data_IF_268383083503
#
_entry.id   IF_268383083503
#
_cell.length_a   1.000
_cell.length_b   1.000
_cell.length_c   1.000
_cell.angle_alpha   90.00
_cell.angle_beta   90.00
_cell.angle_gamma   90.00
#
_symmetry.space_group_name_H-M   'P 1'
#
loop_
_entity.id
_entity.type
_entity.pdbx_description
1 polymer ?
#
# COMPACT_ATOMS: atom_id res chain seq x y z
N UNK A 1 7.48 8.12 -5.12
CA UNK A 1 6.63 9.53 -4.84
C UNK A 1 5.28 9.46 -5.70
N UNK A 2 5.02 9.15 -6.83
CA UNK A 2 3.70 9.63 -7.46
C UNK A 2 2.84 8.57 -6.06
N UNK A 3 2.91 7.14 -6.42
CA UNK A 3 2.35 6.77 -5.68
C UNK A 3 1.95 7.10 -4.21
N UNK A 4 2.46 7.47 -3.34
CA UNK A 4 2.07 8.01 -1.86
C UNK A 4 1.16 9.47 -2.13
N UNK A 5 1.30 9.97 -3.52
CA UNK A 5 0.67 11.20 -3.58
C UNK A 5 -0.89 10.30 -4.20
N UNK A 6 -0.82 9.87 -4.67
CA UNK A 6 -2.34 9.07 -5.25
C UNK A 6 -3.09 8.28 -3.75
N UNK A 7 -2.38 7.55 -3.17
CA UNK A 7 -3.09 7.45 -1.93
C UNK A 7 -3.48 8.09 -0.78
N UNK A 8 -2.85 9.51 -0.76
CA UNK A 8 -3.28 10.57 -0.19
C UNK A 8 -4.69 11.22 -0.99
N UNK A 9 -4.44 11.36 -2.70
CA UNK A 9 -5.83 11.76 -3.22
C UNK A 9 -7.12 10.63 -2.81
N UNK A 10 -6.47 9.64 -2.58
CA UNK A 10 -7.83 8.51 -2.32
C UNK A 10 -7.98 8.63 -0.89
N UNK A 11 -8.24 9.45 -0.56
CA UNK A 11 -8.21 9.84 1.27
C UNK A 11 -7.74 9.03 2.53
N UNK A 12 -6.22 8.62 2.15
CA UNK A 12 -5.33 7.72 3.03
C UNK A 12 -4.71 8.83 3.88
N UNK A 13 -4.67 8.62 5.20
CA UNK A 13 -4.25 9.13 6.52
C UNK A 13 -2.51 8.35 6.03
N UNK A 14 -1.23 9.04 6.22
CA UNK A 14 0.54 9.10 5.54
C UNK A 14 0.80 9.00 7.08
N UNK A 15 1.32 8.13 7.43
CA UNK A 15 2.61 7.76 8.55
C UNK A 15 3.82 7.53 7.91
N UNK A 16 4.92 7.84 8.39
CA UNK A 16 6.46 7.62 7.70
C UNK A 16 7.61 7.59 8.99
N UNK A 17 8.14 6.69 9.26
CA UNK A 17 9.27 6.71 9.81
C UNK A 17 10.54 8.20 9.34
N UNK A 18 11.05 9.02 10.16
CA UNK A 18 11.53 10.31 9.79
C UNK A 18 12.12 10.34 8.57
N UNK A 19 13.45 9.06 8.30
CA UNK A 19 13.91 9.12 7.32
C UNK A 19 13.37 9.38 5.74
N UNK A 20 11.68 8.18 5.68
CA UNK A 20 11.28 8.28 4.67
C UNK A 20 10.19 9.80 4.78
N UNK A 21 9.82 10.11 5.96
CA UNK A 21 9.07 11.41 5.90
C UNK A 21 9.97 12.81 5.68
N UNK A 22 11.28 12.79 6.04
CA UNK A 22 11.66 13.36 5.64
C UNK A 22 11.80 13.88 3.81
N UNK A 23 12.40 12.60 3.06
CA UNK A 23 12.31 12.71 1.86
C UNK A 23 10.76 13.29 1.29
N UNK A 24 9.66 12.51 1.60
CA UNK A 24 8.73 12.78 1.12
C UNK A 24 8.60 14.72 1.23
N UNK A 25 8.56 15.43 2.77
CA UNK A 25 8.59 16.48 2.64
C UNK A 25 9.23 17.35 1.63
N UNK A 26 10.51 16.39 1.34
CA UNK A 26 11.36 17.62 0.48
C UNK A 26 10.76 17.88 -1.23
N UNK A 27 10.38 16.16 -1.33
CA UNK A 27 9.41 16.50 -2.77
C UNK A 27 7.57 16.71 -2.31
N UNK A 28 7.21 17.89 -1.74
CA UNK A 28 6.26 18.19 -1.14
C UNK A 28 5.40 17.85 -1.25
N UNK A 29 5.48 16.50 -0.46
CA UNK A 29 4.03 15.71 0.53
C UNK A 29 3.70 16.20 1.83
N UNK A 30 2.67 17.12 2.03
CA UNK A 30 2.54 17.61 3.05
C UNK A 30 1.44 16.48 3.99
N UNK A 31 1.49 16.93 5.20
CA UNK A 31 0.41 15.96 5.86
C UNK A 31 1.38 14.43 6.01
N UNK A 32 2.03 14.37 6.66
CA UNK A 32 2.83 12.89 6.85
C UNK A 32 2.88 12.66 8.14
N UNK A 33 2.65 12.20 8.64
CA UNK A 33 2.34 11.88 10.42
C UNK A 33 4.18 10.97 10.43
N UNK A 34 4.65 11.54 10.70
CA UNK A 34 6.41 11.36 11.57
C UNK A 34 6.09 10.13 12.94
N UNK A 35 6.76 8.96 12.42
CA UNK A 35 7.04 7.92 13.80
C UNK A 35 8.00 7.76 14.08
N UNK A 36 7.91 6.66 15.46
CA UNK A 36 9.50 6.75 16.18
C UNK A 36 9.79 5.28 15.19
N UNK A 37 11.15 5.16 14.78
CA UNK A 37 11.54 3.58 14.41
C UNK A 37 11.33 2.75 15.93
N UNK A 38 11.14 1.71 15.57
CA UNK A 38 12.10 0.51 16.84
C UNK A 38 13.22 0.95 17.42
N UNK A 39 13.37 1.27 18.68
CA UNK A 39 14.68 1.75 19.53
C UNK A 39 14.81 2.86 19.73
N UNK A 40 13.81 4.35 18.90
CA UNK A 40 13.62 5.54 18.93
C UNK A 40 12.43 6.09 19.84
N UNK A 41 12.26 5.25 20.85
CA UNK A 41 11.35 5.27 22.03
C UNK A 41 9.90 4.77 22.24
N UNK A 42 9.02 5.18 22.58
CA UNK A 42 7.31 4.81 22.15
C UNK A 42 6.17 6.36 22.13
N UNK A 43 5.08 5.79 21.52
CA UNK A 43 4.86 4.73 20.91
C UNK A 43 5.74 5.03 19.60
N UNK A 44 6.41 3.34 19.34
CA UNK A 44 7.27 3.42 17.90
C UNK A 44 5.97 2.88 16.80
N UNK A 45 6.98 2.67 15.49
CA UNK A 45 5.95 2.50 14.50
C UNK A 45 5.40 0.85 14.66
N UNK A 46 6.07 -0.14 15.51
CA UNK A 46 5.60 -1.30 15.96
C UNK A 46 4.83 -1.28 16.54
N UNK A 47 4.79 -0.75 17.82
CA UNK A 47 3.85 -0.36 19.22
C UNK A 47 2.20 0.10 17.95
N UNK A 48 2.18 0.62 17.19
CA UNK A 48 1.47 1.56 16.44
C UNK A 48 0.30 0.11 15.46
N UNK A 49 1.53 -0.70 14.66
CA UNK A 49 0.74 -1.65 14.14
C UNK A 49 0.53 -2.44 14.83
N UNK A 50 0.98 -3.16 16.31
CA UNK A 50 0.17 -4.13 16.95
C UNK A 50 -0.71 -3.26 17.63
N UNK A 51 -1.38 -2.23 17.90
CA UNK A 51 -2.32 -1.77 18.38
C UNK A 51 -3.43 -1.23 17.48
N UNK A 52 -3.22 -1.74 16.03
CA UNK A 52 -4.14 -1.72 14.90
C UNK A 52 -4.50 -0.22 14.29
N UNK A 53 -3.49 0.41 14.45
CA UNK A 53 -3.45 2.09 14.06
C UNK A 53 -3.16 1.92 12.59
N UNK A 54 -2.86 0.97 11.52
CA UNK A 54 -2.62 1.27 10.48
C UNK A 54 -2.81 0.00 9.80
N UNK A 55 -4.10 0.21 8.31
CA UNK A 55 -4.68 -0.97 7.54
C UNK A 55 -3.76 -0.88 6.42
N UNK A 56 -3.17 -0.52 6.09
CA UNK A 56 -1.98 -0.59 4.97
C UNK A 56 -0.44 -0.30 5.30
N UNK A 57 0.72 -1.21 4.60
CA UNK A 57 1.92 -0.88 5.55
C UNK A 57 2.95 -1.41 3.90
N UNK A 58 3.08 -0.37 3.35
CA UNK A 58 4.06 -0.36 2.61
C UNK A 58 5.57 -0.11 2.62
N UNK A 59 6.49 -1.19 2.58
CA UNK A 59 7.94 -1.26 2.65
C UNK A 59 8.40 -1.82 2.13
N UNK A 60 9.24 -1.11 1.09
CA UNK A 60 10.01 -1.60 0.33
C UNK A 60 11.11 -1.55 0.57
N UNK A 61 12.08 -2.71 0.92
CA UNK A 61 13.35 -3.28 1.47
C UNK A 61 14.41 -2.57 0.35
N UNK A 62 15.57 -2.24 0.96
CA UNK A 62 16.61 -1.89 0.14
C UNK A 62 17.43 -3.34 0.55
N UNK A 63 18.31 -3.30 -0.57
CA UNK A 63 19.11 -4.75 -0.38
C UNK A 63 19.98 -4.63 0.86
N UNK A 64 20.43 -6.09 1.56
CA UNK A 64 21.36 -6.21 2.49
C UNK A 64 20.45 -6.65 3.79
N UNK A 65 19.19 -5.55 3.78
CA UNK A 65 18.72 -5.35 5.36
C UNK A 65 18.56 -7.05 6.16
N UNK A 66 19.07 -6.59 7.33
CA UNK A 66 19.08 -7.55 8.79
C UNK A 66 17.69 -7.82 9.07
N UNK A 67 18.02 -9.50 9.19
CA UNK A 67 16.61 -10.14 9.89
C UNK A 67 16.41 -8.94 11.13
N UNK A 68 17.22 -8.68 12.44
CA UNK A 68 16.89 -7.52 13.24
C UNK A 68 16.53 -6.45 12.47
N UNK A 69 16.17 -6.00 11.37
CA UNK A 69 15.71 -4.53 11.11
C UNK A 69 14.35 -4.03 11.29
N UNK A 70 14.22 -3.09 11.13
CA UNK A 70 13.13 -2.43 11.69
C UNK A 70 11.72 -2.90 10.72
N UNK A 71 12.28 -3.05 9.25
CA UNK A 71 11.52 -3.08 8.05
C UNK A 71 11.27 -5.16 8.15
N UNK A 72 12.03 -6.08 8.71
CA UNK A 72 11.44 -7.34 9.18
C UNK A 72 11.16 -7.34 10.53
N UNK A 73 11.09 -6.77 11.59
CA UNK A 73 10.20 -6.82 12.58
C UNK A 73 8.46 -6.04 12.31
N UNK A 74 8.47 -5.08 11.57
CA UNK A 74 7.20 -4.91 10.69
C UNK A 74 6.52 -5.69 9.83
N UNK A 75 7.21 -6.89 9.22
CA UNK A 75 6.33 -7.31 8.08
C UNK A 75 5.67 -8.27 9.11
N UNK A 76 6.70 -8.53 9.95
CA UNK A 76 6.25 -10.10 10.55
C UNK A 76 4.86 -9.56 11.62
N UNK A 77 5.30 -8.57 12.06
CA UNK A 77 3.73 -7.77 12.93
C UNK A 77 2.48 -7.73 11.97
N UNK A 78 2.93 -7.64 10.35
CA UNK A 78 2.03 -7.40 9.42
C UNK A 78 1.37 -8.89 9.46
N UNK A 79 1.83 -9.59 9.00
CA UNK A 79 1.32 -11.21 8.78
C UNK A 79 0.75 -11.58 10.23
N UNK A 80 1.26 -11.25 11.48
CA UNK A 80 0.31 -11.74 12.55
C UNK A 80 -1.00 -11.46 12.78
N UNK A 81 -0.53 -9.56 12.39
CA UNK A 81 -2.51 -9.08 12.46
C UNK A 81 -3.13 -9.15 11.23
N UNK A 82 -2.92 -9.84 9.88
CA UNK A 82 -3.43 -9.97 8.92
C UNK A 82 -3.38 -8.94 8.30
N UNK A 83 -2.46 -7.52 8.48
CA UNK A 83 -2.63 -6.09 7.86
C UNK A 83 -1.75 -6.41 6.23
N UNK A 84 -2.10 -5.94 5.36
CA UNK A 84 -1.70 -6.39 4.46
C UNK A 84 -0.40 -5.24 4.10
N UNK A 85 0.48 -5.70 3.60
CA UNK A 85 2.09 -5.62 3.85
C UNK A 85 2.43 -5.54 2.26
N UNK A 86 2.54 -4.45 1.39
CA UNK A 86 3.50 -4.47 0.18
C UNK A 86 4.73 -4.45 0.22
N UNK A 87 5.60 -5.39 -0.44
CA UNK A 87 6.95 -5.16 0.15
C UNK A 87 7.75 -4.93 -1.78
N UNK A 88 7.20 -4.42 -2.47
CA UNK A 88 7.48 -3.54 -3.63
C UNK A 88 6.71 -2.98 -4.59
N UNK A 89 7.26 -1.77 -4.95
CA UNK A 89 6.46 -0.65 -5.52
C UNK A 89 5.55 -0.70 -6.55
N UNK A 90 6.03 -1.63 -7.29
CA UNK A 90 5.00 -2.02 -8.62
C UNK A 90 3.91 -3.10 -7.76
N UNK A 91 4.14 -3.50 -7.55
CA UNK A 91 2.73 -4.25 -6.25
C UNK A 91 1.90 -3.70 -5.56
N UNK A 92 2.37 -2.19 -4.92
CA UNK A 92 1.79 -1.29 -4.86
C UNK A 92 0.95 -0.28 -5.76
N UNK A 93 2.04 -0.20 -6.29
CA UNK A 93 1.33 0.66 -8.17
C UNK A 93 0.00 0.02 -8.15
N UNK A 94 -0.05 -1.61 -8.71
CA UNK A 94 -0.96 -2.16 -9.24
C UNK A 94 -1.90 -1.96 -7.95
N UNK A 95 -1.98 -2.15 -7.26
CA UNK A 95 -2.86 -2.34 -5.80
C UNK A 95 -3.78 -1.28 -6.18
N UNK A 96 -2.71 0.11 -5.90
CA UNK A 96 -3.69 1.29 -5.98
C UNK A 96 -4.29 1.41 -7.39
N UNK A 97 -4.28 1.42 -8.27
CA UNK A 97 -4.96 1.09 -9.42
C UNK A 97 -6.20 0.53 -9.43
N UNK A 98 -6.12 -0.58 -8.53
CA UNK A 98 -7.92 -1.31 -8.24
C UNK A 98 -8.26 -0.63 -7.08
N UNK A 99 -7.78 0.06 -6.37
CA UNK A 99 -8.05 1.28 -5.51
C UNK A 99 -8.78 2.28 -6.07
N UNK A 100 -7.97 3.21 -7.05
CA UNK A 100 -8.76 4.08 -7.51
C UNK A 100 -10.05 3.44 -8.67
N UNK A 101 -10.07 2.38 -8.68
CA UNK A 101 -10.78 1.85 -10.17
C UNK A 101 -12.16 1.85 -9.31
N UNK A 102 -11.92 1.13 -7.86
CA UNK A 102 -13.10 0.70 -6.78
C UNK A 102 -13.81 1.85 -6.52
N UNK A 103 -12.60 3.11 -5.64
CA UNK A 103 -13.44 4.36 -5.04
C UNK A 103 -13.65 5.23 -5.67
N UNK A 104 -12.52 5.64 -6.91
CA UNK A 104 -12.47 6.94 -7.54
C UNK A 104 -13.44 7.25 -8.46
N UNK A 105 -14.61 6.20 -8.69
CA UNK A 105 -15.12 6.50 -9.94
C UNK A 105 -16.60 6.54 -9.12
N UNK A 106 -17.24 5.79 -8.06
CA UNK A 106 -18.48 5.56 -7.40
C UNK A 106 -19.02 4.68 -8.73
N UNK A 107 -18.02 3.28 -9.17
CA UNK A 107 -18.76 2.77 -10.37
C UNK A 107 -19.06 1.62 -9.74
N UNK A 108 -20.56 1.18 -9.86
CA UNK A 108 -20.72 -0.23 -9.42
C UNK A 108 -19.80 -1.38 -10.72
N UNK A 109 -19.11 -2.25 -9.78
CA UNK A 109 -18.69 -3.54 -10.45
C UNK A 109 -19.78 -4.39 -11.20
N UNK A 110 -19.90 -4.39 -12.33
CA UNK A 110 -20.46 -5.53 -13.19
C UNK A 110 -19.87 -6.59 -12.49
N UNK A 111 -20.79 -7.25 -11.58
CA UNK A 111 -20.30 -8.56 -11.63
C UNK A 111 -20.57 -9.53 -11.94
N UNK A 112 -19.68 -10.22 -13.03
CA UNK A 112 -20.17 -11.34 -14.17
C UNK A 112 -20.16 -12.51 -13.69
N UNK A 113 -20.70 -13.44 -13.85
CA UNK A 113 -20.97 -14.66 -13.65
C UNK A 113 -19.49 -15.41 -14.95
N UNK A 114 -19.37 -16.28 -14.12
CA UNK A 114 -18.03 -17.15 -15.46
C UNK A 114 -18.73 -17.43 -17.04
N UNK A 115 -19.99 -17.47 -17.18
CA UNK A 115 -20.68 -17.55 -18.36
C UNK A 115 -20.68 -16.41 -19.12
N UNK A 116 -20.89 -15.29 -18.44
CA UNK A 116 -20.95 -13.76 -19.17
C UNK A 116 -19.37 -13.28 -19.24
N UNK A 117 -18.23 -13.96 -18.50
CA UNK A 117 -16.97 -14.11 -18.45
C UNK A 117 -16.46 -14.65 -20.12
N UNK A 118 -16.55 -15.90 -20.52
CA UNK A 118 -16.49 -16.60 -21.42
C UNK A 118 -17.17 -15.87 -22.86
N UNK A 119 -18.44 -15.46 -22.64
CA UNK A 119 -19.05 -14.96 -24.21
C UNK A 119 -18.37 -13.95 -24.29
N UNK A 120 -17.98 -12.78 -23.52
CA UNK A 120 -17.31 -11.53 -23.97
C UNK A 120 -15.86 -11.95 -24.38
N UNK A 121 -14.92 -12.63 -24.18
CA UNK A 121 -14.11 -13.79 -24.73
C UNK A 121 -14.53 -14.11 -25.89
N UNK A 122 -15.27 -14.93 -26.22
CA UNK A 122 -15.48 -15.43 -27.44
C UNK A 122 -15.78 -14.77 -28.70
N UNK A 123 -16.22 -13.08 -27.81
CA UNK A 123 -16.65 -12.00 -29.26
C UNK A 123 -15.57 -11.24 -29.41
N UNK A 124 -14.31 -10.79 -28.52
CA UNK A 124 -13.40 -10.55 -29.03
C UNK A 124 -12.16 -11.21 -29.87
N UNK A 125 -12.46 -12.75 -29.86
CA UNK A 125 -11.60 -13.51 -30.56
C UNK A 125 -12.03 -13.44 -32.14
N UNK A 126 -13.23 -13.55 -32.23
CA UNK A 126 -14.09 -13.45 -33.90
C UNK A 126 -13.90 -11.65 -34.13
N UNK A 127 -13.01 -10.85 -33.84
CA UNK A 127 -12.65 -9.44 -34.50
C UNK A 127 -11.23 -9.19 -34.84
N UNK A 128 -10.61 -10.92 -35.07
CA UNK A 128 -9.45 -10.83 -35.10
C UNK A 128 -8.73 -11.56 -36.83
N UNK A 129 -9.28 -11.73 -37.86
CA UNK A 129 -9.43 -12.76 -38.95
C UNK A 129 -9.19 -11.58 -39.90
#
# INVERSE_FOLDING_TARGET
LPLVRRFARLGFSLAATGGTGASLKEYGIQGVEEVKKIGEGKPNVLDLIQEGEYELVINTPTYGQKLSSTGHQMRRACVELKIPCLTASDTAEAFLQVLERVYGEGRDFPVKTLGEYLEDFSRTSSQGH
#
